data_IF_713094599272
#
_entry.id   IF_713094599272
#
_cell.length_a   1.000
_cell.length_b   1.000
_cell.length_c   1.000
_cell.angle_alpha   90.00
_cell.angle_beta   90.00
_cell.angle_gamma   90.00
#
_symmetry.space_group_name_H-M   'P 1'
#
loop_
_entity.id
_entity.type
_entity.pdbx_description
1 polymer ?
#
# COMPACT_ATOMS: atom_id res chain seq x y z
N UNK A 1 27.69 -0.98 -5.20
CA UNK A 1 26.38 -1.63 -4.71
C UNK A 1 25.32 -0.83 -5.69
N UNK A 2 25.17 -2.12 -6.33
CA UNK A 2 23.79 -2.07 -7.28
C UNK A 2 22.64 -1.66 -6.67
N UNK A 3 21.90 0.00 -7.34
CA UNK A 3 20.92 0.02 -6.74
C UNK A 3 19.22 -0.41 -6.53
N UNK A 4 19.02 -0.56 -5.32
CA UNK A 4 17.83 -1.48 -5.70
C UNK A 4 16.60 -0.63 -6.12
N UNK A 5 15.36 -1.58 -6.67
CA UNK A 5 14.49 -1.19 -7.17
C UNK A 5 14.02 0.10 -7.17
N UNK A 6 13.67 0.86 -5.96
CA UNK A 6 13.97 2.58 -5.79
C UNK A 6 15.09 3.43 -6.30
N UNK A 7 15.96 2.77 -5.99
CA UNK A 7 17.57 3.62 -6.61
C UNK A 7 17.32 4.08 -8.35
N UNK A 8 16.72 2.74 -8.96
CA UNK A 8 16.42 2.75 -10.44
C UNK A 8 15.42 3.53 -11.01
N UNK A 9 14.23 3.73 -9.80
CA UNK A 9 13.25 4.83 -9.96
C UNK A 9 13.90 6.32 -9.67
N UNK A 10 15.15 6.74 -9.10
CA UNK A 10 15.08 7.94 -8.87
C UNK A 10 14.49 8.30 -7.60
N UNK A 11 13.98 7.29 -6.84
CA UNK A 11 13.53 7.33 -5.46
C UNK A 11 14.52 7.47 -4.55
N UNK A 12 14.74 8.18 -3.91
CA UNK A 12 15.76 8.55 -2.46
C UNK A 12 15.74 7.65 -1.39
N UNK A 13 16.04 7.16 -0.64
CA UNK A 13 15.74 6.99 0.62
C UNK A 13 14.76 7.18 1.68
N UNK A 14 14.61 9.20 1.75
CA UNK A 14 13.83 9.12 2.69
C UNK A 14 12.29 9.02 1.86
N UNK A 15 12.13 9.26 0.85
CA UNK A 15 10.70 9.04 0.00
C UNK A 15 10.36 7.51 -0.22
N UNK A 16 11.18 6.91 -0.10
CA UNK A 16 11.40 5.13 0.26
C UNK A 16 10.92 4.96 1.76
N UNK A 17 11.09 5.51 2.70
CA UNK A 17 10.71 5.59 3.83
C UNK A 17 9.63 6.33 4.27
N UNK A 18 9.04 7.39 3.87
CA UNK A 18 7.92 7.98 3.50
C UNK A 18 6.50 7.38 2.99
N UNK A 19 6.87 6.72 1.94
CA UNK A 19 6.34 5.32 1.86
C UNK A 19 5.90 4.34 2.32
N UNK A 20 6.79 4.11 2.83
CA UNK A 20 6.30 2.62 3.71
C UNK A 20 5.42 3.14 4.76
N UNK A 21 6.25 4.64 5.73
CA UNK A 21 5.40 4.63 6.47
C UNK A 21 3.83 5.16 6.32
N UNK A 22 3.71 5.62 5.00
CA UNK A 22 2.39 5.76 4.50
C UNK A 22 1.64 4.62 4.77
N UNK A 23 2.18 3.63 3.91
CA UNK A 23 1.52 2.20 3.62
C UNK A 23 1.13 1.75 4.73
N UNK A 24 1.78 1.40 5.67
CA UNK A 24 1.97 1.41 7.21
C UNK A 24 0.42 1.71 7.53
N UNK A 25 0.50 3.41 7.53
CA UNK A 25 -0.75 3.56 8.17
C UNK A 25 -1.65 3.36 7.28
N UNK A 26 -2.10 3.04 6.07
CA UNK A 26 -3.29 2.67 5.64
C UNK A 26 -4.09 1.96 6.45
N UNK A 27 -3.02 0.27 6.05
CA UNK A 27 -3.28 -1.01 6.62
C UNK A 27 -3.61 -0.86 7.88
N UNK A 28 -2.94 -0.21 8.82
CA UNK A 28 -3.30 -0.02 10.15
C UNK A 28 -5.36 0.60 10.31
N UNK A 29 -5.03 1.71 9.69
CA UNK A 29 -6.55 2.26 9.44
C UNK A 29 -7.76 1.38 8.73
N UNK A 30 -7.30 0.51 7.74
CA UNK A 30 -8.11 -0.61 7.41
C UNK A 30 -8.44 -1.00 8.13
N UNK A 31 -7.57 -1.78 9.21
CA UNK A 31 -8.00 -3.40 10.21
C UNK A 31 -8.98 -2.23 11.08
N UNK A 32 -8.83 -1.44 11.60
CA UNK A 32 -9.49 -0.51 12.59
C UNK A 32 -10.89 -0.30 12.23
N UNK A 33 -10.97 0.35 10.71
CA UNK A 33 -12.28 0.18 10.03
C UNK A 33 -13.02 -0.78 9.06
N UNK A 34 -12.04 -2.19 9.39
CA UNK A 34 -12.88 -3.25 9.48
C UNK A 34 -13.51 -4.00 10.60
N UNK A 35 -13.73 -2.99 11.94
CA UNK A 35 -14.24 -3.50 12.98
C UNK A 35 -15.91 -3.76 12.29
N UNK A 36 -16.41 -5.05 12.29
CA UNK A 36 -17.62 -5.46 12.04
C UNK A 36 -19.16 -4.93 12.85
N UNK A 37 -18.41 -4.20 14.20
CA UNK A 37 -19.59 -3.59 14.30
C UNK A 37 -20.84 -2.27 14.14
N UNK A 38 -19.81 -1.95 12.82
CA UNK A 38 -20.46 -0.64 12.69
C UNK A 38 -20.47 -0.27 11.18
N UNK A 39 -20.06 -1.42 10.45
CA UNK A 39 -19.27 -1.36 8.44
C UNK A 39 -20.82 -1.42 8.09
N UNK A 40 -21.23 -0.97 6.89
CA UNK A 40 -22.24 -1.20 6.24
C UNK A 40 -21.96 -2.50 4.93
N UNK A 41 -20.55 -2.36 4.83
CA UNK A 41 -19.88 -2.86 3.40
C UNK A 41 -20.04 -4.38 3.77
N UNK A 42 -19.91 -5.40 2.37
CA UNK A 42 -20.04 -6.96 2.38
C UNK A 42 -18.77 -7.32 2.95
N UNK A 43 -18.65 -7.97 3.78
CA UNK A 43 -18.04 -9.41 4.13
C UNK A 43 -16.38 -9.26 3.68
N UNK A 44 -17.05 -9.41 1.86
CA UNK A 44 -16.02 -9.93 0.89
C UNK A 44 -15.01 -8.57 0.72
N UNK A 45 -15.79 -7.48 0.85
CA UNK A 45 -15.17 -6.15 0.36
C UNK A 45 -14.65 -5.69 1.54
N UNK A 46 -14.46 -5.98 2.67
CA UNK A 46 -13.73 -6.25 3.87
C UNK A 46 -12.75 -6.84 3.48
N UNK A 47 -12.84 -8.41 3.36
CA UNK A 47 -11.52 -9.15 2.68
C UNK A 47 -10.58 -8.37 2.09
N UNK A 48 -11.31 -8.30 0.71
CA UNK A 48 -10.72 -7.44 -0.30
C UNK A 48 -9.99 -5.78 0.22
N UNK A 49 -10.23 -5.21 0.96
CA UNK A 49 -9.77 -4.43 1.28
C UNK A 49 -8.85 -4.79 2.19
N UNK A 50 -8.63 -5.65 2.72
CA UNK A 50 -7.37 -6.04 3.69
C UNK A 50 -6.09 -6.36 3.14
N UNK A 51 -6.32 -7.56 2.14
CA UNK A 51 -5.62 -7.82 1.24
C UNK A 51 -4.87 -6.81 0.39
N UNK A 52 -6.08 -5.73 -0.20
CA UNK A 52 -5.07 -4.93 -0.76
C UNK A 52 -4.57 -3.80 0.02
N UNK A 53 -4.22 -3.94 1.39
CA UNK A 53 -3.51 -2.76 2.21
C UNK A 53 -2.32 -3.39 2.40
N UNK A 54 -2.50 -4.82 2.72
CA UNK A 54 -1.08 -5.68 3.03
C UNK A 54 -0.26 -6.20 1.91
N UNK A 55 -0.96 -6.04 0.29
CA UNK A 55 -0.05 -5.84 -0.95
C UNK A 55 0.45 -4.89 -1.03
N UNK A 56 -0.08 -3.39 -0.75
CA UNK A 56 0.34 -2.60 -0.92
C UNK A 56 1.65 -2.10 -0.10
N UNK A 57 2.22 -2.70 1.54
CA UNK A 57 2.85 -2.55 1.99
C UNK A 57 3.87 -3.49 1.80
N UNK A 58 3.75 -4.40 1.26
CA UNK A 58 4.52 -5.78 0.33
C UNK A 58 5.09 -4.97 -1.33
N UNK A 59 4.43 -4.30 -1.49
CA UNK A 59 5.14 -3.87 -2.81
C UNK A 59 5.94 -2.22 -3.04
N UNK A 60 5.49 -1.42 -1.29
CA UNK A 60 6.65 -0.81 -0.88
C UNK A 60 8.16 -1.57 -0.52
N UNK A 61 8.25 -2.44 0.49
CA UNK A 61 8.72 -2.87 0.79
C UNK A 61 10.15 -3.98 -0.07
N UNK A 62 9.50 -4.79 -0.96
CA UNK A 62 9.86 -5.19 -2.83
C UNK A 62 10.73 -3.96 -3.26
N UNK A 63 10.24 -2.84 -3.24
CA UNK A 63 10.31 -1.63 -4.21
C UNK A 63 9.68 -1.62 -5.27
N UNK A 64 8.82 -2.35 -6.14
CA UNK A 64 8.33 -2.21 -7.34
C UNK A 64 7.29 -0.58 -7.36
N UNK A 65 8.49 0.34 -7.49
CA UNK A 65 7.56 2.20 -7.66
C UNK A 65 6.26 1.81 -8.76
N UNK A 66 7.15 1.19 -9.95
CA UNK A 66 5.94 0.79 -11.23
C UNK A 66 4.90 0.46 -11.13
N UNK A 67 4.70 -0.73 -10.65
CA UNK A 67 3.49 -1.08 -9.78
C UNK A 67 2.69 -0.42 -9.02
N UNK A 68 3.52 0.08 -7.85
CA UNK A 68 2.40 1.28 -7.11
C UNK A 68 2.10 2.20 -7.86
N UNK A 69 3.11 3.17 -8.93
CA UNK A 69 1.97 3.77 -9.73
C UNK A 69 0.83 3.51 -10.78
N UNK A 70 1.23 2.31 -11.05
CA UNK A 70 -0.27 1.30 -11.60
C UNK A 70 -1.20 1.31 -10.93
N UNK A 71 -1.05 0.80 -9.53
CA UNK A 71 -2.06 0.71 -8.66
C UNK A 71 -2.76 2.36 -8.12
N UNK A 72 -2.07 3.12 -8.14
CA UNK A 72 -2.51 4.18 -7.61
C UNK A 72 -3.24 5.03 -8.93
N UNK A 73 -3.20 5.01 -10.08
CA UNK A 73 -3.87 5.10 -11.45
C UNK A 73 -4.92 4.59 -11.88
N UNK A 74 -4.70 3.35 -11.07
CA UNK A 74 -6.36 2.28 -11.60
C UNK A 74 -7.26 2.41 -10.40
N UNK A 75 -6.75 2.94 -8.91
CA UNK A 75 -8.15 3.16 -7.96
C UNK A 75 -8.42 4.89 -8.18
N UNK A 76 -7.38 5.60 -8.84
CA UNK A 76 -8.03 7.20 -8.63
C UNK A 76 -9.41 7.30 -10.22
N UNK A 77 -9.75 6.39 -10.57
CA UNK A 77 -10.75 5.58 -11.88
C UNK A 77 -12.27 5.35 -10.90
#
# INVERSE_FOLDING_TARGET
>A
MAGGPWDRAGVDRETWYAARTMAAAIRETVRLSLDPSENEALPSDHQRLGEYADDLVKLVERGDPETIAMLLRRGAR
#
